data_IF_940385135354
#
_entry.id   IF_940385135354
#
_cell.length_a   1.000
_cell.length_b   1.000
_cell.length_c   1.000
_cell.angle_alpha   90.00
_cell.angle_beta   90.00
_cell.angle_gamma   90.00
#
_symmetry.space_group_name_H-M   'P 1'
#
loop_
_entity.id
_entity.type
_entity.pdbx_description
1 polymer ?
#
# COMPACT_ATOMS: atom_id res chain seq x y z
N UNK A 1 20.88 -13.94 14.32
CA UNK A 1 19.49 -13.54 13.66
C UNK A 1 19.30 -12.14 13.22
N UNK A 2 19.81 -11.32 12.23
CA UNK A 2 19.94 -9.86 12.27
C UNK A 2 17.98 -9.49 12.07
N UNK A 3 17.12 -8.73 13.14
CA UNK A 3 15.98 -8.43 12.39
C UNK A 3 16.75 -7.01 12.53
N UNK A 4 16.41 -6.68 11.08
CA UNK A 4 16.54 -5.40 10.03
C UNK A 4 15.11 -4.75 10.88
N UNK A 5 14.88 -4.24 11.78
CA UNK A 5 13.86 -3.47 11.88
C UNK A 5 13.82 -2.28 10.44
N UNK A 6 13.11 -2.03 9.72
CA UNK A 6 13.38 -1.44 8.35
C UNK A 6 11.83 -0.32 8.97
N UNK A 7 12.07 0.76 8.79
CA UNK A 7 11.21 1.89 9.11
C UNK A 7 9.94 1.73 7.85
N UNK A 8 9.00 2.40 7.99
CA UNK A 8 8.18 2.51 7.10
C UNK A 8 8.48 3.45 6.13
N UNK A 9 8.73 3.35 4.71
CA UNK A 9 9.07 4.27 3.26
C UNK A 9 7.93 5.28 3.18
N UNK A 10 8.28 6.57 3.42
CA UNK A 10 7.44 7.39 2.89
C UNK A 10 7.22 7.97 1.83
N UNK A 11 8.43 8.10 1.48
CA UNK A 11 9.30 8.78 -0.05
C UNK A 11 8.85 8.03 -1.23
N UNK A 12 8.63 8.03 -2.33
CA UNK A 12 8.75 7.59 -3.77
C UNK A 12 9.93 6.98 -3.29
N UNK A 13 9.47 5.74 -3.56
CA UNK A 13 10.32 4.34 -3.80
C UNK A 13 10.35 3.09 -4.72
N UNK A 14 9.31 3.45 -5.57
CA UNK A 14 9.20 3.47 -7.37
C UNK A 14 10.10 3.78 -8.21
N UNK A 15 10.34 3.45 -8.86
CA UNK A 15 11.17 4.33 -10.45
C UNK A 15 10.53 5.11 -10.96
N UNK A 16 8.86 4.27 -11.18
CA UNK A 16 7.91 5.03 -11.94
C UNK A 16 6.91 4.93 -11.39
N UNK A 17 6.81 5.78 -9.86
CA UNK A 17 5.61 6.24 -8.79
C UNK A 17 4.04 5.95 -10.54
N UNK A 18 4.40 7.33 -11.22
CA UNK A 18 3.32 7.75 -11.77
C UNK A 18 2.49 6.26 -13.17
N UNK A 19 3.22 5.72 -13.24
CA UNK A 19 3.33 4.51 -14.34
C UNK A 19 2.18 3.04 -13.13
N UNK A 20 2.60 3.35 -12.24
CA UNK A 20 1.95 2.85 -11.23
C UNK A 20 0.51 2.85 -10.81
N UNK A 21 0.31 4.14 -10.60
CA UNK A 21 -0.82 4.51 -10.27
C UNK A 21 -1.72 4.61 -11.32
N UNK A 22 -1.42 4.72 -12.83
CA UNK A 22 -2.23 4.78 -13.59
C UNK A 22 -2.53 3.27 -14.07
N UNK A 23 -1.76 2.20 -13.79
CA UNK A 23 -2.21 0.92 -13.90
C UNK A 23 -3.03 0.19 -12.74
N UNK A 24 -2.59 0.85 -11.56
CA UNK A 24 -3.80 0.62 -10.72
C UNK A 24 -5.70 1.67 -10.71
N UNK A 25 -5.46 2.74 -11.26
CA UNK A 25 -6.68 3.26 -11.52
C UNK A 25 -7.31 2.27 -12.83
N UNK A 26 -6.45 2.38 -13.71
CA UNK A 26 -7.24 1.21 -15.22
C UNK A 26 -7.66 -0.05 -14.65
N UNK A 27 -6.56 -0.54 -13.55
CA UNK A 27 -7.18 -1.91 -13.42
C UNK A 27 -8.85 -1.96 -12.48
N UNK A 28 -9.29 -0.48 -11.88
CA UNK A 28 -10.61 -0.94 -11.07
C UNK A 28 -11.36 0.50 -11.55
N UNK A 29 -11.04 0.90 -12.73
CA UNK A 29 -12.01 2.07 -13.49
C UNK A 29 -13.70 1.34 -13.45
N UNK A 30 -13.35 0.07 -14.15
CA UNK A 30 -15.03 -0.28 -14.56
C UNK A 30 -15.23 -1.09 -13.67
N UNK A 31 -14.65 -1.53 -12.20
CA UNK A 31 -15.81 -1.92 -11.40
C UNK A 31 -16.66 -1.06 -10.55
N UNK A 32 -17.69 -1.37 -10.11
CA UNK A 32 -18.71 -1.04 -9.72
C UNK A 32 -18.09 -1.01 -8.00
N UNK A 33 -18.54 -0.23 -6.80
CA UNK A 33 -18.24 0.81 -5.49
C UNK A 33 -17.15 -0.69 -4.87
N UNK A 34 -18.54 -1.95 -4.70
CA UNK A 34 -18.37 -2.57 -3.85
C UNK A 34 -16.93 -3.85 -4.09
N UNK A 35 -16.77 -4.12 -5.68
CA UNK A 35 -16.15 -4.45 -6.00
C UNK A 35 -14.77 -4.12 -6.15
N UNK A 36 -15.17 -2.73 -5.78
CA UNK A 36 -13.36 -1.78 -6.10
C UNK A 36 -13.00 -1.94 -4.35
N UNK A 37 -13.70 -1.50 -3.78
CA UNK A 37 -13.05 -2.04 -1.93
C UNK A 37 -12.82 -3.72 -2.52
N UNK A 38 -13.23 -4.21 -2.49
CA UNK A 38 -12.68 -5.89 -2.31
C UNK A 38 -11.38 -5.71 -3.30
N UNK A 39 -11.01 -4.90 -4.60
CA UNK A 39 -10.02 -5.12 -5.54
C UNK A 39 -9.06 -4.73 -4.55
N UNK A 40 -9.26 -3.46 -3.80
CA UNK A 40 -8.14 -2.53 -2.97
C UNK A 40 -7.79 -3.51 -1.89
N UNK A 41 -9.07 -4.29 -0.66
CA UNK A 41 -8.82 -5.21 0.08
C UNK A 41 -7.72 -6.62 -0.67
N UNK A 42 -8.05 -7.06 -1.27
CA UNK A 42 -6.98 -8.09 -1.88
C UNK A 42 -5.43 -7.46 -2.33
N UNK A 43 -5.71 -6.47 -2.86
CA UNK A 43 -4.35 -5.28 -3.02
C UNK A 43 -3.46 -5.78 -2.44
N UNK A 44 -4.32 -4.60 -0.53
CA UNK A 44 -4.20 -4.14 0.31
C UNK A 44 -3.07 -5.77 0.94
N UNK A 45 -3.85 -6.77 1.20
CA UNK A 45 -2.76 -8.07 1.56
C UNK A 45 -2.18 -8.85 0.87
N UNK A 46 -2.40 -8.66 -0.38
CA UNK A 46 -0.73 -9.31 -1.16
C UNK A 46 0.47 -8.19 -0.98
N UNK A 47 0.56 -6.96 -1.13
CA UNK A 47 1.31 -5.97 0.04
C UNK A 47 2.09 -6.51 0.94
N UNK A 48 0.43 -6.67 1.76
CA UNK A 48 1.03 -6.65 3.03
C UNK A 48 1.86 -7.98 3.56
N UNK A 49 1.62 -9.32 2.71
CA UNK A 49 2.35 -10.40 2.72
C UNK A 49 3.70 -10.11 2.02
N UNK A 50 3.99 -9.19 1.15
CA UNK A 50 5.43 -9.01 0.34
C UNK A 50 6.15 -8.30 1.51
N UNK A 51 5.62 -7.34 2.42
CA UNK A 51 6.30 -6.50 3.31
C UNK A 51 6.76 -7.40 4.33
N UNK A 52 5.79 -8.32 5.13
CA UNK A 52 6.10 -9.29 5.74
C UNK A 52 6.87 -8.92 7.49
N UNK A 53 6.59 -7.58 7.30
CA UNK A 53 7.05 -6.69 9.16
C UNK A 53 5.67 -6.43 9.55
N UNK A 54 5.46 -6.88 10.77
CA UNK A 54 4.15 -6.09 11.49
C UNK A 54 4.29 -4.77 11.53
N UNK A 55 5.32 -4.58 12.77
CA UNK A 55 6.16 -3.33 12.74
C UNK A 55 6.26 -2.29 11.90
N UNK A 56 6.26 -2.21 10.69
CA UNK A 56 5.88 -1.14 9.47
C UNK A 56 4.39 -1.51 9.15
N UNK A 57 3.73 -2.67 9.24
CA UNK A 57 2.35 -2.69 8.91
C UNK A 57 1.49 -2.01 10.12
N UNK A 58 1.74 -1.88 11.03
CA UNK A 58 1.22 -1.32 11.99
C UNK A 58 1.32 0.07 12.02
N UNK A 59 2.51 0.78 11.85
CA UNK A 59 2.94 1.98 11.76
C UNK A 59 1.88 2.96 10.25
N UNK A 60 2.48 2.04 8.86
CA UNK A 60 0.85 2.13 8.19
C UNK A 60 0.00 2.50 8.13
N UNK A 61 -0.48 1.74 8.80
CA UNK A 61 -2.01 1.83 9.48
C UNK A 61 -2.09 2.97 10.56
N UNK A 62 -1.05 3.22 11.29
CA UNK A 62 -1.57 4.65 12.38
C UNK A 62 -1.70 5.76 11.17
N UNK A 63 -0.62 6.11 10.49
CA UNK A 63 -0.91 7.13 9.48
C UNK A 63 -1.60 7.11 8.22
N UNK A 64 -2.21 6.07 8.18
CA UNK A 64 -3.35 5.93 7.32
C UNK A 64 -4.97 6.81 7.84
N UNK A 65 -5.04 5.93 9.36
CA UNK A 65 -6.16 6.34 10.17
C UNK A 65 -5.51 8.25 10.82
N UNK A 66 -4.52 8.58 10.50
CA UNK A 66 -4.74 10.27 10.82
C UNK A 66 -4.72 11.17 9.30
N UNK A 67 -5.05 10.20 8.43
CA UNK A 67 -5.01 10.98 6.90
C UNK A 67 -3.63 11.84 6.62
N UNK A 68 -2.77 11.08 7.20
CA UNK A 68 -1.40 11.90 6.79
C UNK A 68 -1.38 10.94 5.25
N UNK A 69 -0.58 12.11 4.22
CA UNK A 69 -0.29 11.30 3.03
C UNK A 69 1.17 10.79 2.95
N UNK A 70 1.34 9.74 2.59
CA UNK A 70 2.26 9.50 1.72
C UNK A 70 3.26 10.86 1.19
N UNK A 71 4.52 10.83 1.17
CA UNK A 71 5.15 12.11 1.16
C UNK A 71 5.78 12.11 -0.14
#
# INVERSE_FOLDING_TARGET
>A
MIMSSSALILDANLDDPDRFYAALVESCRDLPPEEALAFSARLILLLANHVGDHAILAEALRLAAAGEPAA
#
